data_IF_951274345871
#
_entry.id   IF_951274345871
#
_cell.length_a   1.000
_cell.length_b   1.000
_cell.length_c   1.000
_cell.angle_alpha   90.00
_cell.angle_beta   90.00
_cell.angle_gamma   90.00
#
_symmetry.space_group_name_H-M   'P 1'
#
loop_
_entity.id
_entity.type
_entity.pdbx_description
1 polymer ?
#
# COMPACT_ATOMS: atom_id res chain seq x y z
N UNK A 1 -10.80 7.71 -7.93
CA UNK A 1 -9.70 7.66 -9.49
C UNK A 1 -8.94 6.80 -9.36
N UNK A 2 -9.28 5.92 -10.65
CA UNK A 2 -8.10 4.85 -10.74
C UNK A 2 -6.66 5.37 -11.69
N UNK A 3 -5.41 4.53 -11.11
CA UNK A 3 -4.17 4.62 -11.55
C UNK A 3 -4.12 4.17 -13.14
N UNK A 4 -3.27 4.90 -14.17
CA UNK A 4 -3.38 4.67 -14.77
C UNK A 4 -1.98 3.43 -14.97
N UNK A 5 -2.17 2.92 -16.58
CA UNK A 5 -1.27 1.80 -16.57
C UNK A 5 0.32 2.52 -16.25
N UNK A 6 0.93 3.49 -16.68
CA UNK A 6 1.76 4.64 -16.60
C UNK A 6 2.45 4.15 -15.25
N UNK A 7 1.01 4.95 -14.61
CA UNK A 7 1.83 5.32 -12.72
C UNK A 7 1.58 3.59 -12.37
N UNK A 8 1.23 2.50 -12.04
CA UNK A 8 1.38 1.10 -11.85
C UNK A 8 2.50 0.75 -11.96
N UNK A 9 2.54 0.93 -12.88
CA UNK A 9 4.29 0.06 -13.41
C UNK A 9 5.56 1.34 -12.94
N UNK A 10 5.14 2.19 -12.93
CA UNK A 10 5.80 3.00 -11.92
C UNK A 10 6.13 2.73 -10.59
N UNK A 11 5.03 2.80 -9.89
CA UNK A 11 4.57 2.02 -8.42
C UNK A 11 5.29 0.80 -8.45
N UNK A 12 5.18 0.10 -9.10
CA UNK A 12 5.70 -1.47 -9.24
C UNK A 12 6.98 -1.89 -8.84
N UNK A 13 7.60 -0.73 -9.69
CA UNK A 13 9.11 -0.40 -9.89
C UNK A 13 9.46 0.35 -8.60
N UNK A 14 9.26 1.55 -8.04
CA UNK A 14 9.17 1.58 -6.65
C UNK A 14 9.01 0.36 -5.48
N UNK A 15 8.21 -0.40 -5.16
CA UNK A 15 7.90 -1.98 -4.75
C UNK A 15 9.04 -2.70 -4.58
N UNK A 16 9.44 -2.40 -5.89
CA UNK A 16 10.92 -3.55 -5.67
C UNK A 16 11.73 -2.93 -4.50
N UNK A 17 11.63 -1.66 -4.45
CA UNK A 17 12.94 -1.64 -3.04
C UNK A 17 12.22 -0.98 -2.05
N UNK A 18 10.77 -1.37 -1.43
CA UNK A 18 10.17 -1.13 -0.23
C UNK A 18 10.24 -2.47 0.20
N UNK A 19 10.38 -1.87 1.77
CA UNK A 19 10.30 -2.93 2.99
C UNK A 19 8.82 -3.55 2.90
N UNK A 20 8.28 -4.31 3.81
CA UNK A 20 7.08 -4.48 3.93
C UNK A 20 6.76 -3.21 5.27
N UNK A 21 5.73 -2.35 5.32
CA UNK A 21 5.64 -1.62 6.58
C UNK A 21 4.70 -2.44 8.02
N UNK A 22 4.29 -3.32 7.47
CA UNK A 22 3.29 -3.64 8.08
C UNK A 22 2.42 -5.18 7.45
N UNK A 23 2.31 -6.08 8.56
CA UNK A 23 2.01 -7.80 8.17
C UNK A 23 0.75 -7.83 8.71
N UNK A 24 0.29 -8.32 7.89
CA UNK A 24 -1.33 -8.68 8.64
C UNK A 24 -0.98 -10.48 8.73
N UNK A 25 -1.85 -10.60 9.80
CA UNK A 25 -1.83 -12.21 9.95
C UNK A 25 -3.27 -12.62 10.06
N UNK A 26 -3.40 -13.99 10.23
CA UNK A 26 -4.76 -15.03 9.86
C UNK A 26 -5.81 -14.50 11.11
N UNK A 27 -5.05 -13.90 11.73
CA UNK A 27 -6.21 -13.19 12.84
C UNK A 27 -7.12 -12.03 12.42
N UNK A 28 -6.82 -11.50 10.54
CA UNK A 28 -7.48 -10.63 9.78
C UNK A 28 -7.38 -9.39 10.53
N UNK A 29 -8.30 -8.17 10.12
CA UNK A 29 -8.35 -7.26 9.94
C UNK A 29 -9.18 -6.47 11.82
N UNK A 30 -8.52 -5.54 12.44
CA UNK A 30 -8.71 -5.51 13.86
C UNK A 30 -8.24 -3.57 13.75
N UNK A 31 -8.95 -2.65 14.14
CA UNK A 31 -9.16 -1.29 14.70
C UNK A 31 -7.37 -0.80 14.26
N UNK A 32 -7.18 -1.87 15.08
CA UNK A 32 -5.25 -1.30 15.72
C UNK A 32 -4.42 -1.31 13.74
N UNK A 33 -4.66 -2.65 12.98
CA UNK A 33 -4.22 -2.74 11.92
C UNK A 33 -5.22 -1.66 11.05
N UNK A 34 -5.94 -1.50 10.84
CA UNK A 34 -6.76 -0.23 9.89
C UNK A 34 -6.02 0.97 10.44
N UNK A 35 -5.79 1.21 11.74
CA UNK A 35 -5.31 2.46 12.15
C UNK A 35 -3.48 2.98 11.39
N UNK A 36 -3.13 1.56 12.09
CA UNK A 36 -1.52 1.72 11.24
C UNK A 36 -1.44 1.72 10.01
N UNK A 37 -2.23 1.30 9.23
CA UNK A 37 -2.35 1.20 7.79
C UNK A 37 -3.03 2.85 7.22
N UNK A 38 -3.38 3.29 7.52
CA UNK A 38 -4.13 4.65 7.61
C UNK A 38 -2.60 5.52 7.98
N UNK A 39 -2.50 5.55 9.06
CA UNK A 39 -0.92 6.28 9.07
C UNK A 39 -0.18 5.82 7.97
N UNK A 40 0.68 4.72 7.89
CA UNK A 40 1.65 4.12 6.25
C UNK A 40 1.36 4.79 5.62
N UNK A 41 0.11 4.63 4.51
CA UNK A 41 -0.43 5.02 3.77
C UNK A 41 -0.64 6.97 4.14
N UNK A 42 -0.88 7.91 5.04
CA UNK A 42 -0.71 8.86 4.69
C UNK A 42 0.48 9.08 4.92
N UNK A 43 1.57 8.61 5.69
CA UNK A 43 2.83 8.93 5.35
C UNK A 43 3.87 9.09 4.64
N UNK A 44 3.65 8.12 3.67
CA UNK A 44 4.08 6.72 2.88
C UNK A 44 3.75 7.11 1.50
N UNK A 45 2.34 6.95 1.07
CA UNK A 45 1.52 6.60 0.27
C UNK A 45 1.48 5.60 -0.65
N UNK A 46 2.44 5.10 -0.80
CA UNK A 46 2.73 3.93 -1.56
C UNK A 46 3.39 3.02 -0.45
N UNK A 47 2.84 1.61 0.06
CA UNK A 47 3.51 1.22 0.92
C UNK A 47 3.17 -0.43 0.50
N UNK A 48 4.27 -1.24 0.64
CA UNK A 48 4.10 -2.59 0.75
C UNK A 48 3.48 -2.98 2.14
N UNK A 49 2.62 -4.41 2.11
CA UNK A 49 1.94 -4.78 2.63
C UNK A 49 2.48 -6.59 3.08
N UNK A 50 2.89 -7.12 4.23
CA UNK A 50 2.96 -8.76 4.28
C UNK A 50 2.18 -9.25 4.34
N UNK A 51 1.44 -10.10 4.06
CA UNK A 51 -0.08 -11.28 3.84
C UNK A 51 0.38 -12.43 4.60
N UNK A 52 1.01 -12.69 6.02
CA UNK A 52 1.63 -13.78 6.47
C UNK A 52 0.09 -14.73 6.65
N UNK A 53 -0.36 -15.16 5.42
CA UNK A 53 -1.43 -16.37 5.65
C UNK A 53 -1.26 -17.08 4.21
N UNK A 54 -1.12 -18.37 4.48
CA UNK A 54 -0.72 -19.44 3.89
C UNK A 54 -1.56 -19.88 2.58
N UNK A 55 -2.94 -19.01 2.69
CA UNK A 55 -4.02 -19.52 1.90
C UNK A 55 -4.09 -18.52 0.85
N UNK A 56 -3.97 -18.61 -0.41
CA UNK A 56 -4.02 -17.61 -1.40
C UNK A 56 -5.44 -16.87 -1.28
N UNK A 57 -6.02 -18.34 -1.01
CA UNK A 57 -7.73 -17.45 -1.25
C UNK A 57 -7.97 -16.57 -0.07
N UNK A 58 -7.53 -17.07 1.03
CA UNK A 58 -7.84 -16.13 2.43
C UNK A 58 -7.31 -14.51 2.45
N UNK A 59 -6.06 -14.85 1.77
CA UNK A 59 -4.84 -13.80 1.42
C UNK A 59 -5.90 -12.83 0.71
N UNK A 60 -6.49 -12.91 -0.42
CA UNK A 60 -7.45 -12.36 -1.20
C UNK A 60 -8.81 -11.64 -0.71
N UNK A 61 -9.65 -12.60 0.45
CA UNK A 61 -10.61 -12.05 0.95
C UNK A 61 -10.23 -11.17 2.33
N UNK A 62 -8.67 -11.45 2.79
CA UNK A 62 -8.59 -10.45 4.24
C UNK A 62 -8.02 -9.00 3.45
N UNK A 63 -7.37 -8.92 2.41
CA UNK A 63 -7.08 -8.26 1.46
C UNK A 63 -8.35 -6.90 1.08
N UNK A 64 -9.54 -8.10 0.44
CA UNK A 64 -10.34 -6.78 0.11
C UNK A 64 -11.12 -6.71 0.98
N UNK A 65 -11.14 -7.29 2.55
CA UNK A 65 -12.13 -6.87 3.50
C UNK A 65 -11.04 -5.42 4.13
N UNK A 66 -9.54 -5.36 3.82
CA UNK A 66 -8.97 -4.70 4.90
C UNK A 66 -9.28 -3.63 3.88
N UNK A 67 -9.35 -3.33 2.38
CA UNK A 67 -9.34 -2.48 1.41
C UNK A 67 -10.71 -1.46 1.59
N UNK A 68 -11.43 -2.24 1.98
CA UNK A 68 -12.85 -1.89 2.14
C UNK A 68 -13.21 -1.31 3.11
N UNK A 69 -12.53 -1.72 4.61
CA UNK A 69 -12.49 -0.86 6.18
C UNK A 69 -11.67 -0.11 6.33
N UNK A 70 -11.14 0.45 5.15
CA UNK A 70 -9.57 1.51 5.27
C UNK A 70 -10.65 2.84 6.17
N UNK A 71 -10.12 3.59 7.08
CA UNK A 71 -11.03 4.70 7.16
C UNK A 71 -9.86 5.47 6.09
N UNK A 72 -10.36 7.15 6.20
CA UNK A 72 -10.39 7.89 5.13
C UNK A 72 -11.16 8.42 4.06
N UNK A 73 -10.91 9.57 3.71
CA UNK A 73 -11.95 10.38 2.61
C UNK A 73 -11.34 9.77 1.16
N UNK A 74 -10.21 9.51 0.97
CA UNK A 74 -10.01 8.70 -0.16
C UNK A 74 -9.52 7.40 -0.01
N UNK A 75 -9.77 6.45 -0.73
CA UNK A 75 -9.95 5.20 -0.39
C UNK A 75 -8.00 4.56 -1.72
N UNK A 76 -7.73 3.47 -0.38
CA UNK A 76 -6.30 3.12 -0.62
C UNK A 76 -6.90 1.81 -2.54
N UNK A 77 -5.45 1.79 -3.27
CA UNK A 77 -5.93 1.13 -4.34
C UNK A 77 -4.91 0.10 -4.43
N UNK A 78 -5.14 -0.93 -4.66
CA UNK A 78 -4.34 -2.34 -4.98
C UNK A 78 -3.89 -1.99 -6.19
N UNK A 79 -2.11 -1.57 -6.17
CA UNK A 79 -1.67 -1.92 -7.63
C UNK A 79 -0.73 -2.87 -7.58
N UNK A 80 -0.82 -3.67 -7.01
CA UNK A 80 0.11 -5.16 -7.16
C UNK A 80 -0.03 -6.01 -5.71
N UNK A 81 -0.54 -7.62 -6.46
CA UNK A 81 -0.20 -8.18 -5.26
C UNK A 81 1.16 -9.50 -5.99
N UNK A 82 2.30 -10.05 -5.04
CA UNK A 82 3.26 -10.92 -5.80
C UNK A 82 3.10 -12.15 -4.45
N UNK A 83 2.69 -13.24 -4.54
CA UNK A 83 2.70 -14.07 -3.44
C UNK A 83 2.04 -13.21 -2.45
N UNK A 84 2.92 -13.23 -1.02
CA UNK A 84 2.17 -12.83 0.07
C UNK A 84 2.81 -11.50 0.19
N UNK A 85 3.06 -10.38 -0.93
CA UNK A 85 3.07 -9.42 -0.56
C UNK A 85 1.63 -8.51 -1.56
N UNK A 86 1.31 -7.52 -0.65
CA UNK A 86 0.99 -6.81 -1.28
C UNK A 86 1.35 -4.69 -1.63
N UNK A 87 0.90 -4.23 -2.15
CA UNK A 87 1.31 -2.85 -3.07
C UNK A 87 0.00 -2.19 -2.79
N UNK A 88 0.29 -1.25 -2.08
CA UNK A 88 -1.08 -0.56 -1.84
C UNK A 88 -0.45 1.25 -2.09
N UNK A 89 -1.54 1.86 -2.60
CA UNK A 89 -1.50 3.40 -2.74
C UNK A 89 -2.42 4.17 -2.44
N UNK A 90 -2.53 5.25 -1.59
CA UNK A 90 -3.33 6.52 -1.48
C UNK A 90 -2.63 7.50 -1.40
N UNK A 91 -3.42 8.41 -2.77
CA UNK A 91 -2.57 9.96 -2.67
C UNK A 91 -3.03 10.55 -1.34
N UNK A 92 -1.72 11.63 -1.12
CA UNK A 92 -1.72 12.24 0.11
C UNK A 92 -1.16 13.77 -0.46
N UNK A 93 -1.94 14.81 -0.65
CA UNK A 93 -1.35 15.89 -1.02
C UNK A 93 -0.67 16.35 0.26
N UNK A 94 -0.79 16.31 1.03
CA UNK A 94 -0.15 16.74 2.04
C UNK A 94 1.08 15.75 2.91
N UNK A 95 0.86 14.83 1.89
CA UNK A 95 2.49 14.39 2.67
C UNK A 95 3.65 14.89 2.81
N UNK A 96 4.30 14.77 3.72
CA UNK A 96 5.89 14.86 4.13
C UNK A 96 6.64 14.47 2.71
N UNK A 97 7.68 15.30 1.91
CA UNK A 97 7.96 14.55 0.89
C UNK A 97 9.02 13.88 1.05
N UNK A 98 9.85 13.81 2.72
CA UNK A 98 10.66 13.13 2.69
C UNK A 98 10.21 11.87 3.19
N UNK A 99 9.32 11.61 4.07
CA UNK A 99 7.98 10.13 4.16
C UNK A 99 7.95 9.97 3.15
N UNK A 100 6.92 10.04 2.38
CA UNK A 100 6.18 9.61 0.77
C UNK A 100 7.50 8.98 -0.06
N UNK A 101 6.87 7.85 -0.54
CA UNK A 101 7.75 7.03 -1.35
C UNK A 101 7.64 6.98 -2.49
N UNK A 102 6.70 8.20 -3.04
CA UNK A 102 6.62 8.60 -4.52
C UNK A 102 7.27 10.01 -4.68
N UNK A 103 7.01 10.54 -3.66
CA UNK A 103 8.41 11.79 -3.89
C UNK A 103 9.87 11.91 -3.39
N UNK A 104 9.89 10.75 -2.71
CA UNK A 104 11.14 10.56 -2.43
C UNK A 104 11.78 9.53 -3.76
N UNK A 105 11.46 8.40 -3.79
CA UNK A 105 11.89 7.83 -5.75
C UNK A 105 11.44 9.06 -6.61
N UNK A 106 10.79 9.81 -6.73
CA UNK A 106 10.72 10.73 -7.94
C UNK A 106 11.75 11.40 -7.80
N UNK A 107 12.09 12.01 -7.10
CA UNK A 107 13.31 13.04 -6.71
C UNK A 107 14.49 12.01 -6.78
N UNK A 108 15.07 10.76 -6.14
CA UNK A 108 15.99 10.32 -6.49
C UNK A 108 15.82 9.82 -8.56
N UNK A 109 14.89 9.34 -8.79
CA UNK A 109 15.39 8.93 -10.33
C UNK A 109 14.43 9.85 -11.79
N UNK A 110 14.35 10.83 -10.79
CA UNK A 110 13.78 11.59 -11.76
C UNK A 110 12.55 12.33 -12.28
N UNK A 111 11.93 10.97 -12.85
CA UNK A 111 10.69 11.51 -13.23
C UNK A 111 9.72 9.73 -13.30
N UNK A 112 8.81 9.59 -13.14
CA UNK A 112 7.77 8.23 -14.00
C UNK A 112 7.15 8.87 -14.96
#
# INVERSE_FOLDING_TARGET
MSLSQAQKKAFRSIGHHLNPVVTVSENGVSENLLAELDRALRDHELIKVKLAIPEREDRAAILENLLAELPGNAKAELVQTIGKMALLYRRNPQANPKLSNISRFENHHGRF
#
